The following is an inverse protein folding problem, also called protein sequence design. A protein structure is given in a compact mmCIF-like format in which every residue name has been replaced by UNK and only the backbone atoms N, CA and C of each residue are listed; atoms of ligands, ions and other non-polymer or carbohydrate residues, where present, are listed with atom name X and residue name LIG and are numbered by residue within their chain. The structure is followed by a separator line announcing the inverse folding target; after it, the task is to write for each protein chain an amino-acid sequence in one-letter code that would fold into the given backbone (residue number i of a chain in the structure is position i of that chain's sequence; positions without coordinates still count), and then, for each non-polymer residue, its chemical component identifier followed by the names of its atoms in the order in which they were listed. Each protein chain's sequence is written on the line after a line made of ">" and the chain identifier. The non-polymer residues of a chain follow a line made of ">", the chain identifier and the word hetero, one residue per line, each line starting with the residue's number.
data_IF_327809904788
#
_entry.id   IF_327809904788
#
_cell.length_a   1.000
_cell.length_b   1.000
_cell.length_c   1.000
_cell.angle_alpha   90.00
_cell.angle_beta   90.00
_cell.angle_gamma   90.00
#
_symmetry.space_group_name_H-M   'P 1'
#
loop_
_entity.id
_entity.type
_entity.pdbx_description
1 polymer ?
#
# COMPACT_ATOMS: atom_id res chain seq x y z
N UNK A 1 -39.89 -5.85 8.71
CA UNK A 1 -38.65 -4.95 8.02
C UNK A 1 -37.60 -6.26 7.67
N UNK A 2 -37.48 -6.72 6.51
CA UNK A 2 -37.29 -8.12 6.08
C UNK A 2 -35.28 -8.34 6.61
N UNK A 3 -35.03 -9.00 7.03
CA UNK A 3 -33.49 -9.82 7.34
C UNK A 3 -33.47 -9.60 5.81
N UNK A 4 -32.41 -9.19 5.04
CA UNK A 4 -32.40 -9.77 3.62
C UNK A 4 -30.99 -10.94 4.04
N UNK A 5 -31.56 -12.42 3.72
CA UNK A 5 -30.61 -13.30 3.60
C UNK A 5 -29.40 -13.28 2.68
N UNK A 6 -28.16 -12.97 3.62
CA UNK A 6 -26.78 -12.71 3.07
C UNK A 6 -26.46 -14.04 2.36
N UNK A 7 -26.49 -14.27 1.33
CA UNK A 7 -25.88 -14.81 -0.16
C UNK A 7 -24.75 -15.36 0.39
N UNK A 8 -24.31 -16.64 0.99
CA UNK A 8 -22.20 -16.82 1.14
C UNK A 8 -22.07 -17.13 -0.11
N UNK A 9 -21.17 -16.00 -0.67
CA UNK A 9 -20.47 -16.21 -2.13
C UNK A 9 -20.05 -14.71 -2.62
N UNK A 10 -19.20 -14.02 -1.70
CA UNK A 10 -18.57 -12.90 -1.18
C UNK A 10 -18.21 -11.94 -3.03
N UNK A 11 -19.27 -11.25 -2.99
CA UNK A 11 -18.66 -10.03 -3.93
C UNK A 11 -18.29 -9.01 -3.74
N UNK A 12 -16.74 -9.74 -3.43
CA UNK A 12 -15.98 -8.81 -1.87
C UNK A 12 -15.62 -7.24 -2.60
N UNK A 13 -16.47 -6.39 -2.15
CA UNK A 13 -16.08 -5.25 -2.82
C UNK A 13 -15.27 -4.40 -1.68
N UNK A 14 -14.47 -3.76 -2.23
CA UNK A 14 -13.66 -3.08 -1.62
C UNK A 14 -14.39 -1.83 -0.24
N UNK A 15 -13.97 -2.36 1.14
CA UNK A 15 -14.12 -1.22 1.93
C UNK A 15 -14.12 0.13 1.74
N UNK A 16 -14.73 0.95 1.81
CA UNK A 16 -14.79 2.50 1.88
C UNK A 16 -14.37 2.69 3.33
N UNK A 17 -13.42 3.71 3.24
CA UNK A 17 -13.30 4.86 4.43
C UNK A 17 -13.75 5.93 4.33
N UNK A 18 -14.79 5.48 5.59
CA UNK A 18 -15.53 6.82 6.17
C UNK A 18 -15.14 7.48 7.00
N UNK A 19 -15.43 8.96 7.33
CA UNK A 19 -14.97 9.76 8.55
C UNK A 19 -15.10 8.96 9.94
N UNK A 20 -13.93 8.87 11.11
CA UNK A 20 -14.13 8.51 12.41
C UNK A 20 -14.25 7.12 12.17
N UNK A 21 -14.37 6.27 11.33
CA UNK A 21 -14.29 4.80 11.17
C UNK A 21 -12.65 4.06 10.81
N UNK A 22 -12.13 4.97 11.09
CA UNK A 22 -10.57 4.04 10.58
C UNK A 22 -10.30 2.83 11.19
N UNK A 23 -10.57 2.79 12.03
CA UNK A 23 -10.35 1.29 13.09
C UNK A 23 -11.34 0.46 12.38
N UNK A 24 -12.36 0.55 12.07
CA UNK A 24 -13.23 -0.32 11.07
C UNK A 24 -13.14 -0.37 10.40
N UNK A 25 -12.85 0.29 9.34
CA UNK A 25 -12.01 -0.02 7.91
C UNK A 25 -10.79 -0.07 7.58
N UNK A 26 -9.50 -0.29 8.79
CA UNK A 26 -8.67 -0.96 8.54
C UNK A 26 -8.82 -2.85 9.00
N UNK A 27 -9.46 -2.75 9.82
CA UNK A 27 -9.56 -4.11 9.92
C UNK A 27 -10.62 -5.12 9.01
N UNK A 28 -11.66 -4.16 8.59
CA UNK A 28 -12.59 -4.20 7.26
C UNK A 28 -11.09 -4.81 5.93
N UNK A 29 -10.53 -3.52 5.90
CA UNK A 29 -9.81 -4.11 4.59
C UNK A 29 -8.56 -4.92 4.62
N UNK A 30 -7.70 -5.29 5.88
CA UNK A 30 -7.01 -5.86 5.78
C UNK A 30 -7.21 -7.34 5.46
N UNK A 31 -8.70 -7.55 6.08
CA UNK A 31 -9.42 -8.88 5.98
C UNK A 31 -9.92 -9.64 4.47
N UNK A 32 -9.87 -8.09 3.57
CA UNK A 32 -10.45 -8.03 2.12
C UNK A 32 -9.26 -8.38 1.72
N UNK A 33 -7.63 -7.84 2.26
CA UNK A 33 -6.45 -7.80 0.94
C UNK A 33 -6.10 -9.71 1.54
N UNK A 34 -6.61 -10.02 2.80
CA UNK A 34 -5.64 -11.64 2.98
C UNK A 34 -6.68 -12.35 1.90
N UNK A 35 -8.19 -12.55 1.20
CA UNK A 35 -8.63 -13.38 0.88
C UNK A 35 -7.84 -12.63 -1.01
N UNK A 36 -7.81 -11.39 -1.38
CA UNK A 36 -6.91 -11.52 -2.30
C UNK A 36 -5.90 -12.23 -2.98
N UNK A 37 -5.47 -12.39 -4.23
CA UNK A 37 -4.53 -12.87 -4.66
C UNK A 37 -2.96 -11.80 -4.45
N UNK A 38 -2.26 -12.90 -3.69
CA UNK A 38 -0.96 -12.11 -3.29
C UNK A 38 -1.25 -11.37 -1.72
N UNK A 39 -2.18 -11.40 -1.52
CA UNK A 39 -2.77 -11.12 -0.26
C UNK A 39 -1.96 -10.45 1.03
N UNK A 40 -1.22 -11.64 1.08
CA UNK A 40 -0.14 -11.92 2.21
C UNK A 40 0.88 -11.07 1.94
N UNK A 41 1.53 -10.96 0.42
CA UNK A 41 2.69 -9.74 0.09
C UNK A 41 1.68 -8.46 0.52
N UNK A 42 0.88 -8.33 0.16
CA UNK A 42 0.42 -6.58 -0.29
C UNK A 42 0.59 -6.36 0.97
N UNK A 43 -0.12 -6.87 2.16
CA UNK A 43 -0.57 -6.71 3.49
C UNK A 43 1.08 -6.58 4.18
N UNK A 44 2.26 -7.50 3.52
CA UNK A 44 3.79 -6.69 4.09
C UNK A 44 4.18 -5.44 3.64
N UNK A 45 3.68 -5.07 2.28
CA UNK A 45 3.68 -3.90 1.57
C UNK A 45 3.08 -3.18 2.13
N UNK A 46 2.06 -3.02 2.18
CA UNK A 46 1.35 -1.94 3.50
C UNK A 46 2.51 -1.63 4.24
N UNK A 47 1.85 -2.75 5.57
CA UNK A 47 3.07 -3.22 6.94
C UNK A 47 4.42 -2.16 6.58
N UNK A 48 5.26 -3.11 6.13
CA UNK A 48 6.58 -3.25 6.48
C UNK A 48 7.50 -2.02 5.24
N UNK A 49 6.88 -1.55 4.54
CA UNK A 49 7.91 -1.08 2.90
C UNK A 49 8.48 -1.66 2.40
N UNK A 50 8.78 -2.36 1.40
CA UNK A 50 9.77 -2.73 1.30
C UNK A 50 10.53 -1.56 0.59
N UNK A 51 11.37 -0.84 1.76
CA UNK A 51 11.94 0.45 1.34
C UNK A 51 13.44 0.12 1.22
N UNK A 52 13.73 -1.46 0.80
CA UNK A 52 14.66 -2.32 0.31
C UNK A 52 15.55 -2.05 -1.21
N UNK A 53 14.21 -1.92 -1.90
CA UNK A 53 14.00 -2.13 -3.20
C UNK A 53 13.87 -0.25 -3.67
N UNK A 54 13.23 0.90 -3.24
CA UNK A 54 13.30 1.52 -3.83
C UNK A 54 14.83 2.64 -3.55
N UNK A 55 15.58 2.26 -3.01
CA UNK A 55 16.85 2.33 -2.75
C UNK A 55 18.32 2.03 -3.14
N UNK A 56 18.68 2.74 -4.02
CA UNK A 56 19.56 2.70 -5.01
C UNK A 56 20.80 3.24 -3.47
N UNK A 57 21.42 2.79 -3.05
CA UNK A 57 22.60 2.80 -1.82
C UNK A 57 22.66 4.24 -1.54
N UNK A 58 22.72 4.82 -0.29
CA UNK A 58 23.94 5.39 0.24
C UNK A 58 25.02 4.20 0.04
N UNK A 59 25.58 4.74 -1.11
CA UNK A 59 27.04 4.41 -1.45
C UNK A 59 27.77 5.23 -0.46
N UNK A 60 28.47 4.40 0.73
CA UNK A 60 29.24 4.54 1.67
C UNK A 60 30.68 5.61 1.08
N UNK A 61 30.54 6.25 0.41
CA UNK A 61 31.68 7.16 -0.16
C UNK A 61 32.30 7.95 0.85
N UNK A 62 33.27 7.42 1.38
CA UNK A 62 34.05 8.19 2.84
C UNK A 62 33.91 9.40 2.81
N UNK A 63 32.74 10.23 3.96
CA UNK A 63 32.39 11.26 4.38
C UNK A 63 31.30 11.78 3.96
N UNK A 64 30.05 12.36 4.28
CA UNK A 64 29.52 13.15 3.67
C UNK A 64 28.34 13.09 2.46
N UNK A 65 27.94 12.13 3.04
CA UNK A 65 26.05 12.43 2.74
C UNK A 65 24.95 11.67 2.99
N UNK A 66 24.65 11.52 4.58
CA UNK A 66 23.59 10.94 5.37
C UNK A 66 22.29 11.47 4.68
N UNK A 67 21.93 12.69 4.32
CA UNK A 67 20.91 13.69 3.93
C UNK A 67 20.07 13.13 2.62
N UNK A 68 20.55 12.56 1.68
CA UNK A 68 20.23 12.96 0.50
C UNK A 68 18.81 11.96 0.49
N UNK A 69 17.62 12.73 -0.64
CA UNK A 69 16.41 11.93 -0.49
C UNK A 69 17.00 10.02 -1.08
N UNK A 70 16.25 9.29 -0.96
CA UNK A 70 16.25 7.67 -1.35
C UNK A 70 16.00 8.49 -2.70
N UNK A 71 17.27 7.85 -3.76
CA UNK A 71 17.22 7.72 -5.11
C UNK A 71 16.76 6.17 -5.60
N UNK A 72 15.04 6.55 -6.57
CA UNK A 72 14.86 5.45 -6.85
C UNK A 72 16.01 4.40 -8.11
N UNK A 73 15.83 3.25 -7.87
CA UNK A 73 16.36 2.58 -8.92
C UNK A 73 16.07 2.30 -10.18
N UNK A 74 16.80 2.80 -11.03
CA UNK A 74 16.24 2.41 -12.83
C UNK A 74 15.51 1.28 -12.82
N UNK A 75 14.21 1.20 -13.35
CA UNK A 75 13.92 0.17 -13.62
C UNK A 75 14.10 -1.16 -14.91
N UNK A 76 15.08 -0.59 -15.48
CA UNK A 76 15.85 -1.51 -16.76
C UNK A 76 16.85 -1.85 -15.51
N UNK A 77 16.96 -2.06 -14.53
CA UNK A 77 18.40 -2.50 -13.81
C UNK A 77 17.50 -3.54 -12.78
N UNK A 78 16.50 -3.61 -12.47
CA UNK A 78 15.62 -4.21 -11.84
C UNK A 78 16.10 -5.67 -11.94
N UNK A 79 15.87 -6.61 -10.97
CA UNK A 79 16.10 -8.16 -10.69
C UNK A 79 14.31 -8.88 -10.95
N UNK A 80 14.32 -9.70 -11.45
CA UNK A 80 13.10 -10.40 -11.26
C UNK A 80 12.19 -10.20 -10.13
N UNK A 81 12.85 -10.19 -9.33
CA UNK A 81 12.06 -9.98 -7.74
C UNK A 81 11.95 -8.94 -7.13
N UNK A 82 12.80 -7.95 -7.06
CA UNK A 82 12.61 -6.40 -7.34
C UNK A 82 11.18 -5.59 -8.34
N UNK A 83 11.41 -6.51 -9.19
CA UNK A 83 10.31 -6.03 -10.29
C UNK A 83 8.94 -7.19 -10.02
N UNK A 84 8.80 -7.92 -9.06
CA UNK A 84 7.60 -9.09 -8.71
C UNK A 84 7.26 -7.78 -7.38
N UNK A 85 7.72 -7.40 -6.36
CA UNK A 85 7.50 -6.96 -5.22
C UNK A 85 6.95 -5.40 -5.42
N UNK A 86 7.42 -4.91 -6.79
CA UNK A 86 7.71 -3.78 -6.87
C UNK A 86 5.42 -3.68 -7.58
N UNK A 87 5.65 -4.65 -8.26
CA UNK A 87 4.47 -4.86 -8.68
C UNK A 87 3.33 -5.32 -7.31
N UNK A 88 3.87 -6.21 -6.48
CA UNK A 88 2.52 -6.20 -5.38
C UNK A 88 2.25 -4.92 -4.55
N UNK A 89 3.17 -4.09 -4.63
CA UNK A 89 3.66 -2.64 -3.66
C UNK A 89 2.04 -1.67 -4.57
N UNK A 90 2.64 -1.57 -6.33
CA UNK A 90 1.66 -0.78 -6.39
C UNK A 90 0.31 -1.54 -6.65
N UNK A 91 -0.18 -2.89 -6.87
CA UNK A 91 -1.63 -3.56 -6.43
C UNK A 91 -1.97 -3.22 -5.27
N UNK A 92 -1.35 -2.92 -4.01
CA UNK A 92 -1.73 -2.66 -2.29
C UNK A 92 -2.06 -1.06 -2.57
N UNK A 93 -1.05 -0.23 -3.37
CA UNK A 93 -1.63 1.21 -3.13
C UNK A 93 -2.50 1.77 -4.48
N UNK A 94 -2.60 0.81 -5.11
CA UNK A 94 -4.13 1.14 -6.10
C UNK A 94 -5.27 0.44 -5.20
N UNK A 95 -5.14 -0.48 -4.63
CA UNK A 95 -6.17 -1.57 -3.62
C UNK A 95 -6.92 -0.30 -2.38
N UNK A 96 -5.90 0.56 -1.67
CA UNK A 96 -5.55 1.65 -0.87
C UNK A 96 -6.73 2.84 -1.83
N UNK A 97 -6.49 3.23 -2.66
CA UNK A 97 -6.79 4.39 -3.32
C UNK A 97 -8.42 4.13 -3.68
N UNK A 98 -8.69 2.65 -3.97
CA UNK A 98 -10.42 2.76 -4.44
C UNK A 98 -11.12 2.55 -2.97
N UNK A 99 -10.32 2.46 -1.77
CA UNK A 99 -10.89 2.35 -0.83
C UNK A 99 -11.22 3.71 -0.05
N UNK A 100 -10.45 4.73 -0.63
CA UNK A 100 -10.43 6.25 -0.19
C UNK A 100 -11.20 6.96 -0.75
N UNK A 101 -11.97 8.04 0.40
CA UNK A 101 -12.75 9.16 -0.01
C UNK A 101 -11.88 10.16 -0.72
N UNK A 102 -12.56 10.94 -2.14
CA UNK A 102 -12.01 11.81 -3.30
C UNK A 102 -11.68 13.06 -2.04
N UNK A 103 -12.41 13.32 -1.05
CA UNK A 103 -11.56 14.44 -0.22
C UNK A 103 -10.10 14.30 0.38
N UNK A 104 -9.57 12.81 -0.08
CA UNK A 104 -8.67 12.83 0.28
C UNK A 104 -7.43 12.23 -0.83
N UNK A 105 -7.59 12.92 -2.46
CA UNK A 105 -7.23 12.57 -3.30
C UNK A 105 -5.80 13.29 -3.31
N UNK A 106 -5.62 14.72 -2.12
CA UNK A 106 -4.15 14.60 -2.35
C UNK A 106 -2.86 14.24 -1.58
N UNK A 107 -3.23 13.25 -0.84
CA UNK A 107 -2.65 12.56 -0.06
C UNK A 107 -2.03 11.26 -1.44
N UNK A 108 -2.39 10.73 -2.28
CA UNK A 108 -1.63 10.29 -3.39
C UNK A 108 -1.09 10.64 -3.87
N UNK A 109 -0.71 11.97 -4.45
CA UNK A 109 0.42 11.95 -5.44
C UNK A 109 1.87 12.33 -4.33
N UNK A 110 1.29 12.48 -2.92
CA UNK A 110 2.60 12.89 -2.17
C UNK A 110 3.22 11.64 -1.33
N UNK A 111 2.37 10.25 -1.65
CA UNK A 111 2.89 9.21 -1.29
C UNK A 111 3.55 8.06 -2.07
N UNK A 112 4.53 7.78 -1.96
CA UNK A 112 5.32 6.98 -3.34
C UNK A 112 5.01 5.41 -3.04
N UNK A 113 4.88 4.79 -1.99
CA UNK A 113 4.86 3.79 -1.57
C UNK A 113 3.16 3.50 -0.89
N UNK A 114 2.31 2.01 -1.04
CA UNK A 114 1.75 1.57 -0.33
C UNK A 114 1.20 2.05 1.29
N UNK A 115 2.71 2.09 2.07
CA UNK A 115 2.79 1.86 2.94
C UNK A 115 2.83 3.87 3.65
N UNK A 116 3.55 4.30 2.67
CA UNK A 116 3.39 5.87 2.84
C UNK A 116 2.16 6.23 2.76
N UNK A 117 1.36 5.72 1.76
CA UNK A 117 -0.09 6.09 1.69
C UNK A 117 -0.26 5.82 2.85
N UNK A 118 -0.26 4.81 3.50
CA UNK A 118 -1.05 4.11 4.88
C UNK A 118 -0.41 4.62 6.37
N UNK A 119 0.60 5.12 5.94
CA UNK A 119 0.94 5.86 7.30
C UNK A 119 0.31 7.50 7.30
N UNK A 120 0.23 8.01 6.28
CA UNK A 120 -0.43 9.02 6.08
C UNK A 120 -2.29 8.91 6.77
N UNK A 121 -2.78 7.92 5.97
CA UNK A 121 -4.14 8.05 6.97
C UNK A 121 -4.33 7.83 8.39
N UNK A 122 -3.39 6.87 8.88
CA UNK A 122 -3.08 6.63 10.32
C UNK A 122 -2.43 8.17 11.55
N UNK A 123 -2.66 9.26 10.23
CA UNK A 123 -2.28 10.59 11.04
C UNK A 123 -3.60 11.30 11.49
#
# INVERSE_FOLDING_TARGET
>A
MSRDVITVGSTMRIPLLYQGEYSQWRERFMNYLKEQTDGGAMINSIQNSDHSLLVIAQVSLAGTAQNAPPTLKDPKFWTAEEKKTQKIDRLARSLLIQGLPNDIYSLIDRNETAKDLWDALER
#
